data_IF_838270286893
#
_entry.id   IF_838270286893
#
_cell.length_a   1.000
_cell.length_b   1.000
_cell.length_c   1.000
_cell.angle_alpha   90.00
_cell.angle_beta   90.00
_cell.angle_gamma   90.00
#
_symmetry.space_group_name_H-M   'P 1'
#
loop_
_entity.id
_entity.type
_entity.pdbx_description
1 polymer ?
#
# COMPACT_ATOMS: atom_id res chain seq x y z
N UNK A 1 11.26 31.81 -82.90
CA UNK A 1 10.50 31.00 -83.36
C UNK A 1 9.86 29.77 -83.50
N UNK A 2 11.29 29.02 -84.11
CA UNK A 2 10.94 27.53 -84.19
C UNK A 2 11.70 27.12 -82.91
N UNK A 3 12.51 27.16 -82.07
CA UNK A 3 12.44 26.83 -80.73
C UNK A 3 11.20 27.10 -79.52
N UNK A 4 10.01 28.33 -80.25
CA UNK A 4 8.92 28.23 -79.10
C UNK A 4 8.06 27.21 -79.57
N UNK A 5 8.17 27.53 -81.17
CA UNK A 5 7.40 25.82 -81.22
C UNK A 5 7.16 24.26 -80.96
N UNK A 6 8.82 24.17 -81.16
CA UNK A 6 9.48 23.06 -80.62
C UNK A 6 9.19 22.77 -78.95
N UNK A 7 9.21 23.96 -78.05
CA UNK A 7 8.82 23.92 -76.59
C UNK A 7 7.72 22.91 -76.52
N UNK A 8 7.10 24.01 -77.14
CA UNK A 8 5.10 22.94 -77.12
C UNK A 8 5.06 21.77 -77.70
N UNK A 9 5.88 21.38 -78.56
CA UNK A 9 5.97 20.07 -79.33
C UNK A 9 6.40 18.94 -78.40
N UNK A 10 5.72 18.08 -77.17
CA UNK A 10 6.09 17.16 -76.44
C UNK A 10 6.85 15.92 -76.41
N UNK A 11 6.20 15.67 -77.89
CA UNK A 11 6.56 14.59 -78.73
C UNK A 11 8.05 14.70 -79.19
N UNK A 12 8.05 15.96 -79.96
CA UNK A 12 9.43 16.22 -80.07
C UNK A 12 10.67 16.44 -78.94
N UNK A 13 10.31 17.37 -78.12
CA UNK A 13 11.41 17.36 -77.32
C UNK A 13 11.29 15.90 -75.99
N UNK A 14 10.70 14.94 -75.87
CA UNK A 14 10.39 14.21 -75.26
C UNK A 14 10.76 14.43 -73.73
N UNK A 15 9.83 15.59 -73.36
CA UNK A 15 9.74 16.38 -71.68
C UNK A 15 8.91 17.49 -71.89
N UNK A 16 8.21 17.67 -71.35
CA UNK A 16 7.31 19.05 -70.93
C UNK A 16 7.28 19.72 -70.43
N UNK A 17 7.82 21.41 -70.67
CA UNK A 17 8.14 21.96 -70.10
C UNK A 17 6.71 23.04 -69.24
N UNK A 18 7.04 23.69 -68.26
CA UNK A 18 5.17 24.20 -67.52
C UNK A 18 5.84 25.69 -67.58
N UNK A 19 6.94 26.30 -68.23
CA UNK A 19 7.12 27.61 -68.55
C UNK A 19 8.62 28.18 -69.49
N UNK A 20 8.38 29.45 -70.01
CA UNK A 20 9.49 29.39 -71.18
C UNK A 20 9.99 30.98 -70.38
N UNK A 21 11.00 31.07 -70.37
CA UNK A 21 12.38 32.37 -69.95
C UNK A 21 12.99 32.66 -71.95
N UNK A 22 12.37 34.50 -71.55
CA UNK A 22 12.96 34.72 -73.16
C UNK A 22 13.71 35.76 -72.64
N UNK A 23 15.34 35.20 -72.66
CA UNK A 23 16.18 35.99 -71.63
C UNK A 23 17.06 36.60 -72.74
N UNK A 24 17.69 37.99 -72.77
CA UNK A 24 18.81 38.36 -73.66
C UNK A 24 19.34 39.54 -72.29
N UNK A 25 20.97 39.42 -71.94
CA UNK A 25 21.54 40.42 -70.78
C UNK A 25 21.86 41.76 -71.85
N UNK A 26 21.96 42.91 -70.77
CA UNK A 26 22.55 44.01 -71.42
C UNK A 26 22.49 44.10 -72.96
N UNK A 27 22.60 45.37 -73.69
CA UNK A 27 23.02 45.48 -74.35
C UNK A 27 22.22 46.74 -74.71
N UNK A 28 22.77 47.21 -76.27
CA UNK A 28 22.57 48.54 -77.37
C UNK A 28 20.46 48.40 -77.42
N UNK A 29 20.00 49.38 -77.69
CA UNK A 29 18.94 49.28 -78.43
C UNK A 29 18.66 48.16 -79.79
N UNK A 30 19.67 48.32 -80.58
CA UNK A 30 19.80 47.42 -82.12
C UNK A 30 20.27 46.10 -81.46
N UNK A 31 20.73 45.29 -80.47
CA UNK A 31 20.66 44.43 -80.09
C UNK A 31 19.50 44.39 -79.32
N UNK A 32 18.57 44.77 -78.74
CA UNK A 32 17.02 44.34 -78.88
C UNK A 32 16.07 44.33 -79.50
N UNK A 33 16.36 45.14 -80.87
CA UNK A 33 15.65 44.98 -82.08
C UNK A 33 14.70 43.78 -82.15
N UNK A 34 15.57 42.73 -82.00
CA UNK A 34 15.02 41.55 -82.34
C UNK A 34 13.23 40.99 -81.92
N UNK A 35 13.51 41.64 -80.55
CA UNK A 35 12.57 41.27 -79.57
C UNK A 35 11.20 42.56 -80.24
N UNK A 36 11.27 43.25 -81.11
CA UNK A 36 10.35 43.81 -81.81
C UNK A 36 9.42 43.50 -83.05
N UNK A 37 9.99 42.59 -83.40
CA UNK A 37 9.79 41.79 -84.69
C UNK A 37 8.11 40.94 -84.42
N UNK A 38 7.18 41.24 -85.35
CA UNK A 38 5.86 40.96 -85.44
C UNK A 38 5.76 39.65 -85.44
N UNK A 39 6.75 38.94 -86.19
CA UNK A 39 6.64 37.59 -86.41
C UNK A 39 6.86 36.33 -85.13
N UNK A 40 7.67 37.67 -84.50
CA UNK A 40 8.10 37.09 -82.78
C UNK A 40 6.85 37.09 -81.77
N UNK A 41 6.81 38.48 -81.53
CA UNK A 41 5.66 38.97 -80.88
C UNK A 41 4.20 37.87 -80.80
N UNK A 42 3.81 37.95 -82.28
CA UNK A 42 2.87 37.19 -82.23
C UNK A 42 2.86 35.67 -81.95
N UNK A 43 4.23 35.29 -82.40
CA UNK A 43 4.20 33.49 -81.88
C UNK A 43 4.39 33.96 -80.38
N UNK A 44 4.87 34.31 -79.34
CA UNK A 44 5.01 34.53 -78.13
C UNK A 44 3.47 35.08 -77.56
N UNK A 45 2.75 35.37 -78.10
CA UNK A 45 0.93 36.06 -78.06
C UNK A 45 0.06 34.76 -78.10
N UNK A 46 0.54 34.45 -79.11
CA UNK A 46 -0.11 32.85 -79.35
C UNK A 46 0.59 32.12 -78.53
N UNK A 47 1.25 31.16 -77.57
CA UNK A 47 2.10 30.70 -76.94
C UNK A 47 1.06 30.08 -75.62
N UNK A 48 0.71 29.34 -75.87
CA UNK A 48 -0.35 28.21 -74.73
C UNK A 48 0.70 27.75 -73.13
N UNK A 49 2.02 27.88 -73.03
CA UNK A 49 2.83 28.12 -72.33
C UNK A 49 3.17 29.28 -71.40
N UNK A 50 3.12 29.66 -70.68
CA UNK A 50 3.49 30.49 -69.42
C UNK A 50 4.87 31.27 -70.33
N UNK A 51 4.93 31.91 -70.23
CA UNK A 51 6.35 32.96 -70.61
C UNK A 51 6.68 34.27 -69.64
N UNK A 52 7.94 34.38 -69.35
CA UNK A 52 8.83 35.33 -68.46
C UNK A 52 9.33 35.85 -69.49
N UNK A 53 9.33 37.27 -70.27
CA UNK A 53 9.79 38.15 -70.74
C UNK A 53 11.32 38.55 -69.70
N UNK A 54 12.66 38.75 -69.93
CA UNK A 54 13.47 38.95 -69.57
C UNK A 54 14.90 39.60 -70.27
N UNK A 55 14.66 40.26 -71.11
CA UNK A 55 15.08 41.21 -72.06
C UNK A 55 15.61 42.97 -71.71
N UNK A 56 16.79 42.92 -71.73
CA UNK A 56 17.00 44.30 -71.80
C UNK A 56 17.12 44.20 -69.74
N UNK A 57 17.18 45.68 -69.42
CA UNK A 57 17.41 46.35 -68.04
C UNK A 57 15.47 46.90 -67.69
N UNK A 58 15.77 47.70 -66.41
CA UNK A 58 14.38 47.68 -66.07
C UNK A 58 14.12 49.18 -67.01
N UNK A 59 15.26 50.04 -68.10
CA UNK A 59 14.56 50.76 -68.69
C UNK A 59 14.41 50.52 -69.97
N UNK A 60 14.60 49.24 -70.63
CA UNK A 60 14.64 48.69 -71.84
C UNK A 60 13.26 47.70 -71.89
N UNK A 61 11.97 48.39 -72.93
CA UNK A 61 10.86 48.07 -73.31
C UNK A 61 11.43 46.89 -74.81
N UNK A 62 10.17 46.34 -75.06
CA UNK A 62 10.38 45.81 -76.07
C UNK A 62 8.99 45.25 -76.17
N UNK A 63 8.28 44.84 -77.48
CA UNK A 63 6.62 44.32 -78.00
C UNK A 63 7.28 42.79 -77.69
N UNK A 64 7.78 41.88 -77.28
CA UNK A 64 8.00 40.63 -76.94
C UNK A 64 7.44 40.88 -75.30
N UNK A 65 7.83 41.67 -74.54
CA UNK A 65 7.13 42.51 -72.83
C UNK A 65 6.01 42.24 -72.70
N UNK A 66 5.47 42.98 -73.93
CA UNK A 66 3.98 43.44 -73.72
C UNK A 66 3.26 42.11 -73.81
N UNK A 67 3.80 41.36 -74.95
CA UNK A 67 3.02 40.10 -75.58
C UNK A 67 3.59 38.81 -74.11
N UNK A 68 5.00 38.72 -73.64
CA UNK A 68 4.44 37.65 -72.62
C UNK A 68 3.52 37.97 -71.20
N UNK A 69 3.49 36.96 -70.44
CA UNK A 69 2.75 36.70 -69.26
C UNK A 69 3.56 37.84 -67.86
N UNK A 70 4.37 37.68 -67.84
CA UNK A 70 5.51 38.31 -66.63
C UNK A 70 6.70 38.83 -67.53
N UNK A 71 7.03 40.26 -67.24
CA UNK A 71 8.23 40.81 -67.47
C UNK A 71 9.42 40.89 -65.78
N UNK A 72 10.35 40.18 -66.31
CA UNK A 72 11.71 40.36 -65.77
C UNK A 72 12.40 41.41 -66.01
N UNK A 73 13.19 42.00 -64.83
CA UNK A 73 13.98 43.10 -65.37
C UNK A 73 15.17 42.89 -66.29
N UNK A 74 15.89 41.29 -65.86
CA UNK A 74 17.04 40.75 -66.00
C UNK A 74 16.65 38.81 -66.08
N UNK A 75 17.38 38.49 -66.94
CA UNK A 75 17.18 36.60 -66.46
C UNK A 75 17.45 36.30 -64.99
N UNK A 76 18.27 37.00 -64.16
CA UNK A 76 18.55 36.48 -63.01
C UNK A 76 17.17 36.98 -62.55
N UNK A 77 16.42 37.83 -62.15
CA UNK A 77 15.87 38.40 -61.71
C UNK A 77 14.56 37.37 -62.20
N UNK A 78 14.44 37.05 -63.53
CA UNK A 78 13.17 35.77 -63.72
C UNK A 78 13.77 34.34 -63.18
N UNK A 79 14.87 34.75 -63.09
CA UNK A 79 15.50 33.11 -62.14
C UNK A 79 15.07 32.82 -60.84
N UNK A 80 15.14 34.28 -59.64
CA UNK A 80 14.52 34.49 -58.57
C UNK A 80 12.95 34.55 -58.69
N UNK A 81 12.18 35.24 -59.44
CA UNK A 81 11.11 34.89 -59.72
C UNK A 81 10.17 33.85 -59.92
N UNK A 82 11.22 32.72 -60.52
CA UNK A 82 10.68 31.22 -60.79
C UNK A 82 11.09 30.24 -59.45
N UNK A 83 12.06 30.69 -58.60
CA UNK A 83 12.41 29.76 -57.54
C UNK A 83 12.23 30.35 -56.01
N UNK A 84 11.93 31.83 -56.43
CA UNK A 84 10.92 32.46 -54.59
C UNK A 84 10.00 31.47 -54.29
N UNK A 85 8.80 31.38 -55.21
CA UNK A 85 7.47 30.54 -54.97
C UNK A 85 7.67 29.24 -54.54
N UNK A 86 8.40 28.71 -55.37
CA UNK A 86 8.73 27.41 -54.77
C UNK A 86 9.67 26.81 -53.15
N UNK A 87 10.60 28.09 -53.61
CA UNK A 87 11.15 28.04 -52.01
C UNK A 87 10.18 28.16 -50.94
N UNK A 88 9.35 29.52 -51.17
CA UNK A 88 8.33 29.79 -49.87
C UNK A 88 7.31 28.31 -49.66
N UNK A 89 6.83 27.60 -51.06
CA UNK A 89 6.19 26.66 -51.11
C UNK A 89 6.69 25.19 -50.21
N UNK A 90 7.58 24.72 -50.45
CA UNK A 90 8.97 23.97 -50.21
C UNK A 90 8.68 24.72 -48.76
N UNK A 91 9.04 25.43 -48.09
CA UNK A 91 8.58 25.59 -46.46
C UNK A 91 7.53 25.50 -45.82
N UNK A 92 6.86 26.35 -46.16
CA UNK A 92 4.78 26.01 -46.08
C UNK A 92 4.69 24.83 -45.55
N UNK A 93 4.90 23.71 -46.86
CA UNK A 93 4.76 22.44 -46.62
C UNK A 93 5.86 21.84 -45.54
N UNK A 94 6.97 21.97 -45.49
CA UNK A 94 7.44 21.45 -43.76
C UNK A 94 6.98 22.29 -43.12
N UNK A 95 6.71 23.50 -43.14
CA UNK A 95 5.97 24.20 -41.40
C UNK A 95 4.59 23.35 -41.39
N UNK A 96 3.79 23.06 -42.41
CA UNK A 96 2.56 22.00 -42.20
C UNK A 96 2.96 20.73 -41.57
N UNK A 97 3.57 19.50 -42.03
CA UNK A 97 4.18 18.87 -41.87
C UNK A 97 4.38 18.75 -40.24
N UNK A 98 5.42 19.66 -39.82
CA UNK A 98 5.75 19.47 -38.56
C UNK A 98 4.84 19.90 -37.79
N UNK A 99 3.77 20.77 -37.83
CA UNK A 99 2.68 20.83 -36.91
C UNK A 99 2.00 20.09 -37.06
N UNK A 100 1.46 19.08 -38.15
CA UNK A 100 0.70 17.70 -38.06
C UNK A 100 1.02 17.21 -37.46
N UNK A 101 2.51 16.75 -37.80
CA UNK A 101 3.18 15.19 -36.72
C UNK A 101 2.89 16.00 -35.12
N UNK A 102 3.24 17.45 -34.39
CA UNK A 102 3.22 17.76 -33.23
C UNK A 102 1.69 17.64 -32.56
N UNK A 103 0.93 17.87 -33.07
CA UNK A 103 -0.77 17.70 -33.30
C UNK A 103 -1.20 16.31 -32.71
N UNK A 104 -0.73 15.55 -33.72
CA UNK A 104 -0.68 13.75 -33.83
C UNK A 104 -0.13 13.41 -32.85
N UNK A 105 1.16 13.62 -32.27
CA UNK A 105 1.98 13.61 -30.95
C UNK A 105 0.51 13.50 -29.89
N UNK A 106 0.52 15.07 -29.70
CA UNK A 106 -0.17 15.22 -28.16
C UNK A 106 -1.76 14.67 -28.73
N UNK A 107 -2.38 14.59 -29.39
CA UNK A 107 -3.88 14.06 -29.66
C UNK A 107 -3.65 12.16 -28.84
N UNK A 108 -2.20 11.77 -29.54
CA UNK A 108 -2.20 10.11 -29.10
C UNK A 108 -1.49 10.30 -27.27
N UNK A 109 -1.06 11.07 -27.06
CA UNK A 109 -0.62 11.23 -25.68
C UNK A 109 -1.99 11.76 -24.96
N UNK A 110 -3.10 12.52 -25.13
CA UNK A 110 -4.09 12.29 -24.25
C UNK A 110 -5.02 11.50 -24.51
N UNK A 111 -4.97 10.49 -25.84
CA UNK A 111 -5.79 9.84 -25.80
C UNK A 111 -5.43 8.36 -24.67
N UNK A 112 -3.92 8.39 -24.82
CA UNK A 112 -3.30 7.25 -23.85
C UNK A 112 -3.43 7.53 -22.02
N UNK A 113 -3.49 8.85 -21.80
CA UNK A 113 -3.76 9.36 -20.50
C UNK A 113 -5.45 9.49 -20.56
N UNK A 114 -6.42 8.87 -21.06
CA UNK A 114 -7.79 8.99 -21.13
C UNK A 114 -7.46 7.28 -21.25
N UNK A 115 -7.07 6.82 -21.36
CA UNK A 115 -7.08 5.14 -21.47
C UNK A 115 -6.90 4.89 -20.05
N UNK A 116 -5.73 5.01 -19.50
CA UNK A 116 -5.26 4.87 -18.03
C UNK A 116 -6.00 5.30 -17.18
N UNK A 117 -6.59 6.09 -17.47
CA UNK A 117 -7.54 6.27 -16.47
C UNK A 117 -8.67 5.57 -16.37
N UNK A 118 -9.56 5.61 -17.55
CA UNK A 118 -10.55 4.17 -17.75
C UNK A 118 -9.84 2.83 -17.26
N UNK A 119 -8.97 2.60 -17.59
CA UNK A 119 -8.67 1.19 -16.79
C UNK A 119 -8.34 1.52 -15.34
N UNK A 120 -7.92 1.99 -14.70
CA UNK A 120 -7.93 2.32 -13.56
C UNK A 120 -9.11 2.74 -12.73
N UNK A 121 -10.23 3.08 -13.27
CA UNK A 121 -11.20 3.05 -12.45
C UNK A 121 -11.98 1.69 -13.03
N UNK A 122 -11.52 0.94 -14.20
CA UNK A 122 -12.04 0.07 -14.19
C UNK A 122 -11.27 -1.44 -13.20
N UNK A 123 -10.15 -1.21 -12.81
CA UNK A 123 -9.53 -2.09 -11.83
C UNK A 123 -10.06 -1.76 -10.39
N UNK A 124 -10.33 -0.53 -10.11
CA UNK A 124 -11.18 -0.29 -8.75
C UNK A 124 -13.01 -0.79 -9.07
N UNK A 125 -13.30 -0.83 -9.71
CA UNK A 125 -14.78 -1.61 -10.15
C UNK A 125 -14.53 -2.85 -10.39
N UNK A 126 -13.26 -3.38 -10.24
CA UNK A 126 -12.48 -4.81 -10.86
C UNK A 126 -13.95 -6.21 -9.76
N UNK A 127 -14.32 -7.18 -9.98
CA UNK A 127 -15.18 -7.73 -8.90
C UNK A 127 -13.69 -8.43 -8.23
N UNK A 128 -12.49 -8.29 -8.43
CA UNK A 128 -11.99 -9.43 -8.34
C UNK A 128 -11.01 -8.21 -7.05
N UNK A 129 -10.77 -7.42 -6.90
CA UNK A 129 -10.23 -6.27 -5.95
C UNK A 129 -11.42 -5.97 -4.85
N UNK A 130 -12.89 -6.14 -5.28
CA UNK A 130 -13.75 -6.22 -4.40
C UNK A 130 -13.82 -7.63 -3.45
N UNK A 131 -13.48 -8.59 -4.14
CA UNK A 131 -13.56 -10.25 -3.60
C UNK A 131 -12.20 -9.84 -2.94
N UNK A 132 -11.37 -9.49 -3.34
CA UNK A 132 -9.42 -9.78 -2.24
C UNK A 132 -10.10 -8.46 -0.73
N UNK A 133 -10.01 -7.54 -0.89
CA UNK A 133 -10.96 -6.54 0.24
C UNK A 133 -12.36 -7.56 0.93
N UNK A 134 -12.86 -8.58 0.22
CA UNK A 134 -13.93 -9.03 1.10
C UNK A 134 -13.51 -10.15 2.00
N UNK A 135 -12.21 -10.95 0.95
CA UNK A 135 -11.55 -11.59 2.03
C UNK A 135 -10.88 -11.59 3.10
N UNK A 136 -9.90 -10.45 2.87
CA UNK A 136 -9.24 -9.81 3.97
C UNK A 136 -9.62 -9.24 5.01
N UNK A 137 -11.08 -8.84 4.96
CA UNK A 137 -12.07 -8.47 5.88
C UNK A 137 -12.74 -9.48 6.99
N UNK A 138 -12.79 -10.51 5.82
CA UNK A 138 -13.41 -11.98 6.46
C UNK A 138 -12.20 -12.53 7.14
N UNK A 139 -11.06 -12.44 6.97
CA UNK A 139 -10.16 -12.85 7.73
C UNK A 139 -9.80 -12.25 9.14
N UNK A 140 -9.92 -10.84 9.00
CA UNK A 140 -9.68 -9.72 10.06
C UNK A 140 -10.67 -10.07 10.95
N UNK A 141 -11.94 -9.90 10.59
CA UNK A 141 -12.91 -10.38 11.43
C UNK A 141 -13.30 -11.92 12.53
N UNK A 142 -12.30 -12.75 11.39
CA UNK A 142 -12.22 -14.49 11.84
C UNK A 142 -11.70 -14.48 12.91
N UNK A 143 -10.48 -13.52 12.91
CA UNK A 143 -8.90 -13.33 13.64
C UNK A 143 -9.62 -12.47 14.90
N UNK A 144 -10.18 -11.43 14.94
CA UNK A 144 -10.89 -11.04 15.79
C UNK A 144 -11.85 -11.48 16.81
N UNK A 145 -12.69 -12.33 16.13
CA UNK A 145 -13.68 -13.45 16.62
C UNK A 145 -13.18 -14.64 17.73
N UNK A 146 -12.07 -15.34 16.92
CA UNK A 146 -11.32 -16.48 17.48
C UNK A 146 -10.45 -15.87 18.92
N UNK A 147 -9.77 -14.53 18.79
CA UNK A 147 -9.55 -13.53 20.34
C UNK A 147 -10.33 -13.43 20.74
N UNK A 148 -11.30 -13.00 20.57
CA UNK A 148 -12.45 -12.27 21.83
C UNK A 148 -12.82 -13.88 22.48
N UNK A 149 -13.40 -15.28 21.61
CA UNK A 149 -13.55 -16.04 22.04
C UNK A 149 -12.72 -16.62 23.16
N UNK A 150 -11.73 -16.39 22.76
CA UNK A 150 -10.23 -17.46 23.73
C UNK A 150 -10.33 -16.64 24.80
N UNK A 151 -10.08 -14.95 24.81
CA UNK A 151 -10.17 -14.56 26.14
C UNK A 151 -11.29 -14.55 26.96
N UNK A 152 -12.50 -14.64 26.37
CA UNK A 152 -14.07 -15.05 26.74
C UNK A 152 -13.75 -16.18 28.05
N UNK A 153 -13.68 -17.29 27.18
CA UNK A 153 -12.84 -18.54 27.78
C UNK A 153 -11.99 -18.76 28.54
N UNK A 154 -11.04 -17.93 28.11
CA UNK A 154 -9.76 -18.20 29.92
C UNK A 154 -10.59 -17.38 30.69
N UNK A 155 -11.13 -15.92 30.72
CA UNK A 155 -11.61 -15.48 31.89
C UNK A 155 -12.62 -16.33 32.28
N UNK A 156 -13.26 -17.01 31.88
CA UNK A 156 -14.53 -17.76 32.73
C UNK A 156 -13.80 -19.12 33.31
N UNK A 157 -12.60 -19.38 32.84
CA UNK A 157 -11.22 -20.52 33.38
C UNK A 157 -10.61 -20.04 34.56
N UNK A 158 -10.10 -18.78 34.45
CA UNK A 158 -9.71 -18.39 35.46
C UNK A 158 -10.65 -17.73 36.72
N UNK A 159 -11.84 -17.05 36.42
CA UNK A 159 -12.91 -16.72 37.57
C UNK A 159 -13.45 -18.38 38.28
N UNK A 160 -13.55 -19.63 37.47
CA UNK A 160 -13.88 -20.76 38.08
C UNK A 160 -12.81 -21.77 39.05
N UNK A 161 -11.46 -21.11 38.56
CA UNK A 161 -10.38 -21.73 39.29
C UNK A 161 -10.61 -20.83 40.41
N UNK A 162 -10.68 -19.51 40.29
CA UNK A 162 -10.70 -18.64 41.80
C UNK A 162 -11.98 -18.92 42.67
N UNK A 163 -13.05 -19.25 42.14
CA UNK A 163 -13.66 -19.81 42.95
C UNK A 163 -13.89 -21.16 43.41
N UNK A 164 -12.99 -21.66 42.71
CA UNK A 164 -12.70 -23.51 43.61
C UNK A 164 -11.82 -22.75 44.63
N UNK A 165 -11.03 -22.18 44.58
CA UNK A 165 -9.73 -22.01 45.53
C UNK A 165 -10.57 -21.16 46.67
N UNK A 166 -10.58 -20.54 46.75
CA UNK A 166 -12.33 -19.73 47.75
C UNK A 166 -12.92 -21.17 48.36
N UNK A 167 -13.56 -22.07 47.73
CA UNK A 167 -14.17 -22.38 48.13
C UNK A 167 -13.43 -23.92 49.02
N UNK A 168 -12.41 -24.24 48.71
CA UNK A 168 -11.26 -24.85 49.03
C UNK A 168 -10.63 -24.29 50.52
N UNK A 169 -10.74 -22.86 50.29
CA UNK A 169 -10.20 -22.65 51.50
C UNK A 169 -11.41 -22.19 52.87
N UNK A 170 -12.36 -22.01 52.67
CA UNK A 170 -13.45 -21.91 53.24
C UNK A 170 -14.06 -23.61 53.44
N UNK A 171 -13.47 -24.23 53.40
CA UNK A 171 -14.04 -25.49 53.32
C UNK A 171 -14.54 -25.90 54.77
N UNK A 172 -15.16 -26.14 55.64
CA UNK A 172 -15.64 -26.63 56.47
C UNK A 172 -14.85 -27.99 57.36
N UNK A 173 -14.40 -28.62 56.14
CA UNK A 173 -13.53 -29.75 57.05
C UNK A 173 -12.30 -29.52 56.88
N UNK A 174 -11.59 -28.87 56.84
CA UNK A 174 -10.33 -29.07 57.16
C UNK A 174 -10.55 -28.38 58.72
N UNK A 175 -11.32 -27.08 58.86
CA UNK A 175 -11.42 -26.82 60.20
C UNK A 175 -12.36 -27.49 61.48
N UNK A 176 -13.18 -28.70 60.87
CA UNK A 176 -13.66 -30.02 61.36
C UNK A 176 -12.60 -30.86 62.19
N UNK A 177 -11.52 -31.25 61.31
CA UNK A 177 -10.86 -32.07 60.90
C UNK A 177 -9.54 -31.50 62.35
N UNK A 178 -9.33 -30.22 62.14
CA UNK A 178 -8.42 -29.66 62.62
C UNK A 178 -9.19 -29.71 64.19
N UNK A 179 -10.03 -29.12 64.60
CA UNK A 179 -11.23 -29.07 65.38
C UNK A 179 -10.98 -30.59 66.40
N UNK A 180 -11.26 -31.62 65.52
CA UNK A 180 -11.09 -32.65 66.05
C UNK A 180 -9.89 -33.51 66.48
N UNK A 181 -9.05 -33.09 65.61
CA UNK A 181 -7.36 -33.62 66.46
C UNK A 181 -7.34 -32.99 67.44
N UNK A 182 -7.93 -31.40 67.63
CA UNK A 182 -7.99 -31.05 69.27
C UNK A 182 -8.67 -31.62 70.11
N UNK A 183 -9.77 -31.86 70.32
CA UNK A 183 -10.60 -32.35 71.16
C UNK A 183 -9.93 -34.20 71.44
N UNK A 184 -10.06 -34.61 70.27
CA UNK A 184 -8.89 -35.74 70.54
C UNK A 184 -7.57 -35.56 71.62
N UNK A 185 -6.55 -34.54 71.22
CA UNK A 185 -4.99 -33.82 71.83
C UNK A 185 -5.88 -34.00 73.03
N UNK A 186 -6.76 -32.86 73.50
CA UNK A 186 -6.95 -32.29 74.88
C UNK A 186 -8.07 -33.94 75.93
N UNK A 187 -8.43 -34.38 75.38
CA UNK A 187 -9.49 -35.59 75.87
C UNK A 187 -7.99 -36.38 76.36
N UNK A 188 -7.67 -37.45 75.31
CA UNK A 188 -5.66 -37.47 76.45
C UNK A 188 -5.40 -37.27 76.93
N UNK A 189 -4.81 -35.33 77.05
CA UNK A 189 -4.58 -35.28 77.91
C UNK A 189 -5.04 -34.88 79.43
N UNK A 190 -6.87 -34.63 79.40
CA UNK A 190 -7.58 -35.27 79.96
C UNK A 190 -7.52 -36.38 80.89
N UNK A 191 -7.42 -37.52 80.48
CA UNK A 191 -7.31 -38.50 80.51
C UNK A 191 -5.69 -38.80 81.74
N UNK A 192 -4.74 -38.68 81.03
CA UNK A 192 -3.50 -38.84 81.57
C UNK A 192 -2.81 -37.84 82.86
N UNK A 193 -4.20 -36.96 83.11
CA UNK A 193 -3.96 -36.19 83.77
C UNK A 193 -4.83 -36.41 85.48
N UNK A 194 -6.25 -37.41 85.17
CA UNK A 194 -7.12 -38.23 85.64
C UNK A 194 -6.27 -39.10 87.15
N UNK A 195 -6.79 -38.91 88.00
CA UNK A 195 -6.32 -39.54 89.07
C UNK A 195 -6.60 -40.85 89.06
N UNK A 196 -7.31 -41.38 88.13
CA UNK A 196 -7.99 -43.00 87.38
C UNK A 196 -6.95 -43.36 86.68
N UNK A 197 -6.24 -42.35 86.35
CA UNK A 197 -5.23 -42.97 85.38
C UNK A 197 -3.68 -43.16 85.84
N UNK A 198 -3.56 -42.66 87.28
CA UNK A 198 -2.26 -43.00 88.12
C UNK A 198 -2.98 -44.68 88.84
N UNK A 199 -3.84 -44.27 89.54
CA UNK A 199 -4.56 -45.32 89.77
C UNK A 199 -4.23 -47.16 89.00
N UNK A 200 -4.79 -46.55 87.46
CA UNK A 200 -4.71 -47.51 86.36
C UNK A 200 -3.30 -48.17 85.69
N UNK A 201 -2.31 -47.73 86.58
CA UNK A 201 -0.59 -47.37 86.30
C UNK A 201 -0.19 -48.27 87.31
N UNK A 202 -0.70 -48.87 88.51
CA UNK A 202 -0.37 -49.88 89.19
C UNK A 202 -0.08 -48.68 91.03
N UNK A 203 -0.08 -47.43 90.68
CA UNK A 203 0.45 -46.73 91.74
C UNK A 203 -0.66 -46.52 92.84
N UNK A 204 -0.60 -46.11 94.17
CA UNK A 204 -1.64 -46.04 94.88
C UNK A 204 -1.66 -44.43 95.78
N UNK A 205 -3.00 -43.83 95.72
CA UNK A 205 -2.82 -43.20 96.40
C UNK A 205 -2.99 -43.11 97.80
N UNK A 206 -1.61 -42.76 99.11
CA UNK A 206 -2.06 -43.01 100.73
C UNK A 206 -2.91 -41.35 100.87
N UNK A 207 -4.06 -41.70 101.26
CA UNK A 207 -5.20 -40.71 102.63
C UNK A 207 -4.85 -41.10 103.84
N UNK A 208 -5.16 -39.56 104.63
CA UNK A 208 -5.42 -39.84 105.85
C UNK A 208 -6.42 -39.73 106.30
N UNK A 209 -6.85 -40.09 107.58
CA UNK A 209 -8.23 -40.21 108.10
C UNK A 209 -9.26 -39.25 107.84
N UNK A 210 -9.07 -38.04 107.48
CA UNK A 210 -9.14 -36.92 106.78
C UNK A 210 -10.07 -37.00 105.50
N UNK A 211 -9.71 -38.16 104.70
CA UNK A 211 -9.54 -38.39 103.37
C UNK A 211 -8.76 -37.51 102.18
N UNK A 212 -7.80 -36.68 102.73
CA UNK A 212 -6.76 -36.08 101.85
C UNK A 212 -5.67 -37.04 101.88
N UNK A 213 -5.27 -36.37 100.68
CA UNK A 213 -3.98 -37.41 99.93
C UNK A 213 -2.72 -36.82 100.62
N UNK A 214 -1.69 -37.30 101.25
CA UNK A 214 -0.58 -37.81 101.63
C UNK A 214 0.74 -37.72 100.73
N UNK A 215 0.73 -36.52 100.52
CA UNK A 215 1.99 -36.37 99.39
C UNK A 215 3.44 -36.26 99.65
N UNK A 216 3.69 -35.99 101.03
CA UNK A 216 5.24 -35.81 101.55
C UNK A 216 4.84 -36.63 102.68
N UNK A 217 6.44 -37.63 102.76
CA UNK A 217 7.25 -38.54 103.91
C UNK A 217 6.65 -38.34 105.35
N UNK A 218 7.13 -36.69 105.24
CA UNK A 218 7.40 -36.06 107.15
C UNK A 218 5.74 -35.47 107.13
N UNK A 219 4.60 -35.90 106.51
CA UNK A 219 3.35 -35.67 106.65
C UNK A 219 2.71 -37.18 106.98
N UNK A 220 3.49 -38.09 107.39
CA UNK A 220 3.09 -39.05 107.97
C UNK A 220 3.63 -39.83 109.32
N UNK A 221 2.62 -39.67 110.48
CA UNK A 221 3.53 -40.06 112.13
C UNK A 221 3.52 -41.52 111.91
N UNK A 222 4.69 -42.23 112.84
CA UNK A 222 4.56 -43.67 113.34
C UNK A 222 3.69 -43.99 113.73
N UNK A 223 2.71 -45.11 113.39
CA UNK A 223 1.29 -45.69 114.30
C UNK A 223 0.19 -45.03 113.26
N UNK A 224 -0.22 -44.05 112.30
CA UNK A 224 -0.87 -43.52 111.85
C UNK A 224 -1.53 -44.76 111.23
N UNK A 225 -3.02 -44.03 110.73
CA UNK A 225 -3.72 -45.10 110.09
C UNK A 225 -4.11 -43.98 108.84
N UNK A 226 -3.55 -44.50 107.66
CA UNK A 226 -3.49 -44.39 106.71
C UNK A 226 -4.59 -45.33 105.43
N UNK A 227 -5.21 -44.34 104.75
CA UNK A 227 -6.21 -45.79 102.90
C UNK A 227 -5.15 -45.10 102.25
N UNK A 228 -4.74 -46.48 101.71
CA UNK A 228 -4.05 -46.67 100.23
C UNK A 228 -5.33 -47.22 98.81
N UNK A 229 -5.77 -45.94 98.28
CA UNK A 229 -7.03 -46.06 97.33
C UNK A 229 -6.20 -46.33 95.69
N UNK A 230 -6.81 -47.59 95.46
CA UNK A 230 -6.36 -48.74 94.33
C UNK A 230 -7.49 -48.47 93.12
N UNK A 231 -6.78 -48.55 92.13
CA UNK A 231 -7.98 -48.53 91.03
C UNK A 231 -9.98 -49.13 91.64
N UNK A 232 -9.51 -50.14 92.02
CA UNK A 232 -11.04 -51.19 92.38
C UNK A 232 -11.15 -50.99 93.70
N UNK A 233 -10.53 -50.11 94.29
CA UNK A 233 -10.90 -50.13 95.75
C UNK A 233 -9.83 -49.31 96.82
N UNK A 234 -10.19 -49.11 97.78
CA UNK A 234 -9.28 -48.72 99.27
C UNK A 234 -9.01 -49.80 100.20
N UNK A 235 -7.85 -49.78 100.90
CA UNK A 235 -7.64 -51.00 101.86
C UNK A 235 -6.85 -49.85 102.85
N UNK A 236 -7.03 -49.98 104.15
CA UNK A 236 -6.79 -49.27 105.35
C UNK A 236 -4.80 -49.91 105.87
N UNK A 237 -4.05 -48.96 106.33
CA UNK A 237 -2.42 -49.76 105.78
C UNK A 237 -2.13 -48.81 107.20
N UNK A 238 -1.55 -49.00 108.23
CA UNK A 238 -0.53 -48.70 109.02
C UNK A 238 0.70 -48.14 108.90
N UNK A 239 0.81 -47.24 109.09
CA UNK A 239 2.59 -46.64 109.14
C UNK A 239 3.18 -47.12 110.00
N UNK A 240 4.37 -47.95 109.33
CA UNK A 240 5.34 -48.76 110.48
C UNK A 240 6.82 -48.08 110.11
N UNK A 241 7.48 -47.12 111.58
CA UNK A 241 7.89 -46.31 111.56
C UNK A 241 9.96 -46.68 111.65
N UNK A 242 10.45 -46.24 110.06
CA UNK A 242 12.13 -46.05 109.90
C UNK A 242 11.73 -44.37 109.61
#
# INVERSE_FOLDING_TARGET
IEMLQLAQDEAACGVRFDLLVIGRGGGSLEDLWAFNEEPLVRAVAACGMPIISAVGHEIDFTLCDFAADVRAETPSAAAELISSGFVAATERAGRLAEDLQRRVNEAVEVAGERLDHARSRLRLLAPSAQVERGFLRLDDLSNRLSAALGATVQARRQRLSEVRSLLRERSPQRRVESESQRLLALWKRLQAASPVSVLNRGFVIMRDADGKPVQRRNDVKPGQALAAEFADGAVGVKAEGT
#
